data_IF_975019297711
#
_entry.id   IF_975019297711
#
_cell.length_a   1.000
_cell.length_b   1.000
_cell.length_c   1.000
_cell.angle_alpha   90.00
_cell.angle_beta   90.00
_cell.angle_gamma   90.00
#
_symmetry.space_group_name_H-M   'P 1'
#
loop_
_entity.id
_entity.type
_entity.pdbx_description
1 polymer ?
#
# COMPACT_ATOMS: atom_id res chain seq x y z
N UNK A 1 -0.69 -7.69 2.15
CA UNK A 1 0.06 -6.47 2.49
C UNK A 1 -1.20 -5.86 2.62
N UNK A 2 -2.15 -5.37 3.60
CA UNK A 2 -3.35 -4.46 3.18
C UNK A 2 -3.66 -3.89 4.72
N UNK A 3 -2.58 -3.98 5.73
CA UNK A 3 -3.04 -3.58 6.81
C UNK A 3 -2.20 -2.37 7.12
N UNK A 4 -1.20 -2.44 7.18
CA UNK A 4 0.19 -1.63 7.33
C UNK A 4 0.68 -0.96 6.20
N UNK A 5 0.95 0.32 6.85
CA UNK A 5 1.50 1.29 5.85
C UNK A 5 2.85 1.33 5.81
N UNK A 6 3.42 0.59 4.61
CA UNK A 6 4.70 -0.04 4.24
C UNK A 6 6.10 1.12 4.22
N UNK A 7 7.22 1.04 5.52
CA UNK A 7 8.03 2.08 4.85
C UNK A 7 8.42 2.45 3.57
N UNK A 8 8.59 3.34 2.74
CA UNK A 8 9.42 3.74 1.42
C UNK A 8 10.88 2.74 1.23
N UNK A 9 11.60 2.71 1.86
CA UNK A 9 12.62 1.93 1.72
C UNK A 9 12.57 0.48 1.82
N UNK A 10 11.19 -0.38 2.20
CA UNK A 10 10.76 -1.70 1.93
C UNK A 10 10.02 -1.83 0.40
N UNK A 11 9.13 -0.11 0.31
CA UNK A 11 8.70 -0.45 -1.21
C UNK A 11 9.74 -0.37 -2.47
N UNK A 12 11.01 0.56 -1.57
CA UNK A 12 12.12 0.62 -3.12
C UNK A 12 12.61 -0.79 -2.91
N UNK A 13 12.81 -1.51 -2.11
CA UNK A 13 14.11 -2.78 -1.89
C UNK A 13 13.15 -3.91 -2.71
N UNK A 14 11.87 -3.67 -2.38
CA UNK A 14 10.67 -4.66 -3.69
C UNK A 14 10.94 -4.68 -4.75
N UNK A 15 10.62 -3.48 -5.43
CA UNK A 15 10.84 -2.25 -6.39
C UNK A 15 12.27 -2.92 -6.98
N UNK A 16 13.28 -3.10 -6.31
CA UNK A 16 15.02 -3.22 -6.67
C UNK A 16 14.80 -4.24 -7.11
N UNK A 17 14.59 -5.32 -6.18
CA UNK A 17 14.20 -7.14 -6.38
C UNK A 17 13.70 -7.19 -7.69
N UNK A 18 12.71 -6.99 -8.00
CA UNK A 18 11.62 -7.21 -8.76
C UNK A 18 12.42 -6.33 -10.46
N UNK A 19 12.91 -5.62 -10.53
CA UNK A 19 13.73 -4.86 -11.18
C UNK A 19 14.55 -4.85 -11.90
N UNK A 20 15.30 -5.35 -10.98
CA UNK A 20 16.77 -6.39 -11.18
C UNK A 20 16.35 -7.97 -11.82
N UNK A 21 15.42 -8.82 -11.36
CA UNK A 21 14.92 -9.80 -11.83
C UNK A 21 14.26 -9.05 -13.23
N UNK A 22 13.54 -8.43 -13.58
CA UNK A 22 12.80 -8.43 -15.32
C UNK A 22 13.88 -8.02 -16.39
N UNK A 23 14.96 -7.53 -15.62
CA UNK A 23 16.15 -6.56 -16.41
C UNK A 23 17.32 -7.89 -16.57
N UNK A 24 17.23 -8.75 -16.02
CA UNK A 24 18.51 -9.68 -15.51
C UNK A 24 18.43 -10.63 -16.98
N UNK A 25 19.59 -10.62 -17.84
CA UNK A 25 19.95 -11.46 -18.45
C UNK A 25 20.40 -12.91 -18.12
N UNK A 26 21.07 -12.79 -17.23
CA UNK A 26 21.39 -14.57 -17.08
C UNK A 26 21.57 -14.33 -15.15
N UNK A 27 21.22 -15.76 -14.54
CA UNK A 27 21.69 -15.47 -12.73
C UNK A 27 23.39 -14.94 -12.89
N UNK A 28 23.27 -14.06 -11.87
CA UNK A 28 24.61 -12.96 -11.63
C UNK A 28 24.99 -12.19 -12.51
N UNK A 29 24.45 -11.88 -14.03
CA UNK A 29 24.65 -10.93 -14.58
C UNK A 29 23.56 -9.72 -14.54
N UNK A 30 24.08 -8.41 -15.20
CA UNK A 30 23.74 -7.16 -14.40
C UNK A 30 23.16 -7.25 -16.04
N UNK A 31 21.50 -6.82 -16.13
CA UNK A 31 21.09 -6.51 -17.18
C UNK A 31 21.14 -4.78 -17.18
N UNK A 32 20.61 -4.49 -18.70
CA UNK A 32 20.35 -2.86 -18.52
C UNK A 32 18.89 -2.86 -18.62
N UNK A 33 18.74 -1.60 -17.65
CA UNK A 33 17.66 -1.04 -17.40
C UNK A 33 17.30 -0.19 -18.46
N UNK A 34 16.57 -0.72 -20.16
CA UNK A 34 16.16 0.04 -20.92
C UNK A 34 15.04 1.21 -20.68
N UNK A 35 14.32 0.95 -19.15
CA UNK A 35 13.11 1.76 -19.37
C UNK A 35 13.34 2.09 -17.86
N UNK A 36 12.43 3.07 -17.12
CA UNK A 36 12.58 3.57 -15.70
C UNK A 36 11.37 2.66 -15.31
N UNK A 37 11.74 2.34 -13.96
CA UNK A 37 10.80 1.97 -13.09
C UNK A 37 9.35 2.42 -13.48
N UNK A 38 9.01 4.25 -13.48
CA UNK A 38 8.08 4.58 -13.31
C UNK A 38 7.32 4.55 -14.64
N UNK A 39 8.16 4.85 -15.87
CA UNK A 39 7.10 4.10 -17.11
C UNK A 39 6.71 3.12 -17.02
N UNK A 40 7.27 2.43 -16.35
CA UNK A 40 7.13 0.92 -16.46
C UNK A 40 5.70 0.66 -15.54
N UNK A 41 5.56 1.63 -15.11
CA UNK A 41 4.10 1.76 -13.97
C UNK A 41 3.35 2.05 -14.34
N UNK A 42 3.10 2.70 -15.58
CA UNK A 42 2.33 3.40 -15.90
C UNK A 42 1.19 2.53 -16.93
N UNK A 43 -0.19 3.25 -16.96
CA UNK A 43 -1.09 2.35 -17.65
C UNK A 43 -0.66 1.81 -19.47
N UNK A 44 -1.19 0.45 -19.30
CA UNK A 44 -1.03 0.13 -20.71
C UNK A 44 -0.99 1.13 -21.91
N UNK A 45 -2.79 1.91 -21.55
CA UNK A 45 -2.99 2.91 -22.88
C UNK A 45 -2.41 3.71 -22.89
N UNK A 46 -1.52 4.47 -22.06
CA UNK A 46 -0.13 5.52 -21.53
C UNK A 46 1.20 5.43 -21.95
N UNK A 47 1.39 3.84 -22.75
CA UNK A 47 2.74 3.61 -23.68
C UNK A 47 3.57 2.81 -22.00
N UNK A 48 2.83 2.78 -20.89
CA UNK A 48 3.82 1.70 -19.95
C UNK A 48 2.86 0.07 -19.98
N UNK A 49 3.79 -0.95 -18.79
CA UNK A 49 3.35 -1.68 -18.78
C UNK A 49 2.28 -2.26 -17.87
N UNK A 50 1.55 -1.36 -17.18
CA UNK A 50 0.87 -1.88 -16.13
C UNK A 50 1.53 -2.38 -14.96
N UNK A 51 2.64 -1.91 -14.59
CA UNK A 51 3.50 -2.45 -13.15
C UNK A 51 3.33 -1.73 -12.20
N UNK A 52 3.01 -2.48 -10.98
CA UNK A 52 2.63 -1.15 -9.44
C UNK A 52 3.52 -0.47 -8.98
N UNK A 53 3.41 0.38 -8.83
CA UNK A 53 4.42 1.15 -7.69
C UNK A 53 3.83 0.83 -6.49
N UNK A 54 4.73 0.34 -5.81
CA UNK A 54 4.69 -0.60 -4.26
C UNK A 54 3.47 0.56 -3.36
N UNK A 55 4.62 1.58 -3.56
CA UNK A 55 4.00 2.50 -2.42
C UNK A 55 2.71 2.98 -2.26
N UNK A 56 2.37 3.13 -3.98
CA UNK A 56 0.87 3.38 -4.40
C UNK A 56 -0.14 3.24 -3.92
N UNK A 57 0.45 1.63 -4.37
CA UNK A 57 -0.17 0.25 -4.70
C UNK A 57 -1.08 0.04 -2.87
N UNK A 58 -0.34 0.04 -1.74
CA UNK A 58 -0.08 0.23 0.03
C UNK A 58 -1.09 0.92 -0.54
N UNK A 59 -0.72 2.26 -0.14
CA UNK A 59 -1.30 2.96 0.26
C UNK A 59 -3.14 3.09 -0.74
N UNK A 60 -3.44 2.50 -1.63
CA UNK A 60 -5.08 2.18 -2.37
C UNK A 60 -5.32 1.24 -1.53
N UNK A 61 -4.56 0.23 -1.20
CA UNK A 61 -4.99 -1.18 -0.50
C UNK A 61 -5.50 -0.65 0.91
N UNK A 62 -4.76 -0.02 1.58
CA UNK A 62 -5.13 1.03 2.68
C UNK A 62 -6.68 1.70 2.83
N UNK A 63 -6.22 2.64 2.00
CA UNK A 63 -7.89 3.71 1.88
C UNK A 63 -8.89 2.43 1.54
N UNK A 64 -8.37 0.95 0.46
CA UNK A 64 -9.41 0.06 0.55
C UNK A 64 -9.97 -0.21 2.03
N UNK A 65 -9.35 -0.54 2.72
CA UNK A 65 -9.72 -0.79 4.45
C UNK A 65 -10.92 0.02 4.56
N UNK A 66 -10.22 1.33 5.00
CA UNK A 66 -10.44 2.49 5.70
C UNK A 66 -12.05 2.60 4.82
N UNK A 67 -12.37 2.34 3.40
CA UNK A 67 -13.42 2.26 2.33
C UNK A 67 -14.71 1.38 3.37
N UNK A 68 -14.03 0.15 3.71
CA UNK A 68 -14.92 -1.00 3.90
C UNK A 68 -15.39 -0.64 5.65
N UNK A 69 -14.28 -0.20 6.27
CA UNK A 69 -15.00 0.71 7.86
C UNK A 69 -16.14 1.17 7.37
N UNK A 70 -16.68 2.79 6.45
CA UNK A 70 -17.32 2.81 5.95
C UNK A 70 -18.77 2.73 5.55
N UNK A 71 -18.24 1.75 4.79
CA UNK A 71 -19.60 0.83 4.00
C UNK A 71 -20.04 -0.84 4.93
N UNK A 72 -19.43 -0.91 5.90
CA UNK A 72 -19.97 -1.85 6.49
C UNK A 72 -19.72 -1.38 7.99
N UNK A 73 -20.29 -0.75 8.55
CA UNK A 73 -19.78 0.00 10.22
C UNK A 73 -20.23 -1.58 10.91
N UNK A 74 -21.01 -1.96 10.62
CA UNK A 74 -21.79 -3.12 11.58
C UNK A 74 -21.36 -4.79 11.08
N UNK A 75 -19.59 -4.52 11.16
CA UNK A 75 -18.83 -5.82 10.68
C UNK A 75 -18.15 -6.14 12.23
N UNK A 76 -17.94 -6.98 12.25
CA UNK A 76 -17.09 -7.04 13.24
C UNK A 76 -15.68 -6.50 13.66
N UNK A 77 -15.44 -6.44 12.52
CA UNK A 77 -13.89 -5.54 12.90
C UNK A 77 -14.11 -4.20 12.68
N UNK A 78 -15.00 -3.65 12.14
CA UNK A 78 -15.42 -2.32 12.07
C UNK A 78 -15.83 -1.64 13.50
N UNK A 79 -16.96 -2.65 14.42
CA UNK A 79 -17.22 -2.59 15.31
C UNK A 79 -16.26 -2.23 16.51
N UNK A 80 -15.27 -3.75 16.53
CA UNK A 80 -14.06 -3.73 17.21
C UNK A 80 -12.74 -2.90 17.25
N UNK A 81 -12.97 -1.79 15.60
CA UNK A 81 -12.26 -1.12 15.72
C UNK A 81 -12.69 0.71 16.37
N UNK A 82 -14.21 0.38 16.22
CA UNK A 82 -14.46 1.62 16.76
C UNK A 82 -14.66 1.95 18.20
N UNK A 83 -14.73 0.73 19.02
CA UNK A 83 -15.00 0.23 20.49
C UNK A 83 -13.62 0.38 20.90
N UNK A 84 -12.20 0.24 20.11
CA UNK A 84 -11.13 0.45 20.48
C UNK A 84 -10.53 2.43 20.68
N UNK A 85 -10.82 2.76 19.34
CA UNK A 85 -10.51 3.36 18.46
C UNK A 85 -10.84 5.17 18.37
N UNK A 86 -11.77 4.78 18.42
CA UNK A 86 -13.32 6.14 17.95
C UNK A 86 -14.38 5.54 18.75
N UNK A 87 -14.60 5.27 19.88
CA UNK A 87 -16.02 5.08 20.30
C UNK A 87 -17.13 5.79 20.43
N UNK A 88 -16.60 7.53 20.65
CA UNK A 88 -17.55 8.46 20.74
C UNK A 88 -17.81 9.07 19.45
N UNK A 89 -16.93 9.09 18.61
CA UNK A 89 -17.10 9.68 17.00
C UNK A 89 -17.37 8.89 15.68
N UNK A 90 -16.68 9.04 14.43
CA UNK A 90 -16.85 8.83 13.60
C UNK A 90 -15.59 7.99 12.88
N UNK A 91 -15.48 7.55 11.90
CA UNK A 91 -14.04 6.95 11.63
C UNK A 91 -13.49 8.23 11.00
N UNK A 92 -13.99 9.16 9.84
CA UNK A 92 -13.71 10.18 9.21
C UNK A 92 -12.94 11.08 10.13
N UNK A 93 -13.37 11.44 11.41
CA UNK A 93 -13.56 12.36 12.34
C UNK A 93 -12.07 12.19 13.51
N UNK A 94 -12.44 10.91 13.60
CA UNK A 94 -11.39 10.22 14.47
C UNK A 94 -9.94 10.50 14.49
N UNK A 95 -9.53 11.39 15.61
CA UNK A 95 -8.51 11.97 15.48
C UNK A 95 -7.34 10.57 16.43
N UNK A 96 -5.63 10.79 15.76
CA UNK A 96 -4.87 9.55 16.04
C UNK A 96 -4.63 10.34 17.69
N UNK A 97 -5.11 9.32 18.49
CA UNK A 97 -4.97 9.33 19.81
C UNK A 97 -3.17 8.79 20.32
N UNK A 98 -2.66 8.73 21.51
CA UNK A 98 -1.28 8.51 21.82
C UNK A 98 -1.12 6.60 22.00
N UNK A 99 -2.00 6.12 21.78
CA UNK A 99 -1.66 4.64 22.47
C UNK A 99 -2.53 3.72 21.02
N UNK A 100 -1.87 3.87 19.60
CA UNK A 100 -2.39 3.17 18.05
C UNK A 100 -1.57 2.09 18.01
N UNK A 101 -2.60 0.65 17.68
CA UNK A 101 -2.03 0.03 16.78
C UNK A 101 -1.07 0.47 15.82
N UNK A 102 0.12 0.03 14.84
CA UNK A 102 0.94 0.25 14.03
C UNK A 102 -0.83 -0.04 12.69
N UNK A 103 -1.41 -0.95 13.03
CA UNK A 103 -2.91 -1.49 11.61
C UNK A 103 -3.61 -0.04 11.68
N UNK A 104 -3.63 1.01 12.86
CA UNK A 104 -4.73 1.86 13.49
C UNK A 104 -4.42 3.19 12.51
N UNK A 105 -2.71 3.41 12.89
CA UNK A 105 -2.12 4.35 12.50
C UNK A 105 -1.79 3.95 10.81
N UNK A 106 -2.29 2.91 10.44
CA UNK A 106 -1.90 2.96 8.94
C UNK A 106 -3.38 3.38 7.98
N UNK A 107 -4.35 2.96 8.63
CA UNK A 107 -5.29 3.10 8.31
C UNK A 107 -5.95 4.39 8.07
#
# INVERSE_FOLDING_TARGET
MGCFLLPKSVCEDMKRIIAKFWWQKSFGKRGIHWCSWNSLCELKEFGGLGFRNFAKFNLALLAKQGWRLLENPNSPLAQTLKAKYYPNSDFLNSELGNLLSYTWKSI
#
